data_IF_264640456871
#
_entry.id   IF_264640456871
#
_cell.length_a   1.000
_cell.length_b   1.000
_cell.length_c   1.000
_cell.angle_alpha   90.00
_cell.angle_beta   90.00
_cell.angle_gamma   90.00
#
_symmetry.space_group_name_H-M   'P 1'
#
loop_
_entity.id
_entity.type
_entity.pdbx_description
1 polymer ?
#
# COMPACT_ATOMS: atom_id res chain seq x y z
N UNK A 1 -33.16 15.90 27.52
CA UNK A 1 -32.49 14.75 27.42
C UNK A 1 -31.04 14.95 29.12
N UNK A 2 -31.27 14.15 30.32
CA UNK A 2 -30.41 14.64 31.40
C UNK A 2 -28.74 13.88 30.81
N UNK A 3 -28.30 14.44 31.33
CA UNK A 3 -26.62 14.34 31.50
C UNK A 3 -26.75 12.80 31.64
N UNK A 4 -27.27 12.31 32.82
CA UNK A 4 -27.30 10.77 32.92
C UNK A 4 -27.31 10.17 31.84
N UNK A 5 -28.63 10.42 31.12
CA UNK A 5 -28.29 9.18 29.62
C UNK A 5 -27.19 9.42 29.17
N UNK A 6 -26.86 10.41 28.33
CA UNK A 6 -25.04 10.86 28.26
C UNK A 6 -24.67 9.53 28.34
N UNK A 7 -23.88 9.70 29.60
CA UNK A 7 -22.77 9.21 30.33
C UNK A 7 -23.32 7.73 30.66
N UNK A 8 -24.44 6.92 30.47
CA UNK A 8 -24.75 5.65 30.41
C UNK A 8 -24.75 5.31 28.97
N UNK A 9 -25.17 5.91 28.09
CA UNK A 9 -24.82 5.97 26.70
C UNK A 9 -23.13 5.18 26.29
N UNK A 10 -22.49 6.52 27.10
CA UNK A 10 -21.18 6.31 26.73
C UNK A 10 -20.33 5.31 27.43
N UNK A 11 -20.73 4.76 28.65
CA UNK A 11 -20.58 3.61 29.08
C UNK A 11 -20.73 2.63 28.90
N UNK A 12 -22.20 2.62 28.44
CA UNK A 12 -22.16 0.94 27.46
C UNK A 12 -21.71 0.94 26.33
N UNK A 13 -21.08 2.30 25.31
CA UNK A 13 -20.47 2.22 24.29
C UNK A 13 -19.04 1.77 24.32
N UNK A 14 -18.44 2.02 25.48
CA UNK A 14 -16.86 1.84 25.85
C UNK A 14 -17.11 -0.11 26.45
N UNK A 15 -18.18 -0.04 26.82
CA UNK A 15 -18.21 -1.49 27.71
C UNK A 15 -18.22 -2.62 26.37
N UNK A 16 -18.57 -2.28 24.99
CA UNK A 16 -19.49 -3.31 24.33
C UNK A 16 -18.09 -3.17 23.62
N UNK A 17 -17.44 -2.00 23.22
CA UNK A 17 -15.84 -2.02 22.47
C UNK A 17 -15.36 -3.01 23.14
N UNK A 18 -14.69 -2.70 24.42
CA UNK A 18 -14.09 -4.01 25.48
C UNK A 18 -14.51 -5.55 25.37
N UNK A 19 -15.85 -5.66 25.14
CA UNK A 19 -16.31 -6.80 25.05
C UNK A 19 -16.00 -7.41 23.96
N UNK A 20 -15.95 -6.77 22.66
CA UNK A 20 -15.52 -7.15 21.29
C UNK A 20 -14.30 -7.20 21.17
N UNK A 21 -13.32 -6.59 22.01
CA UNK A 21 -11.47 -7.05 21.55
C UNK A 21 -11.28 -8.27 22.38
N UNK A 22 -12.41 -8.12 23.68
CA UNK A 22 -12.20 -9.28 24.49
C UNK A 22 -12.94 -10.46 23.84
N UNK A 23 -13.52 -10.70 23.27
CA UNK A 23 -14.12 -11.99 22.88
C UNK A 23 -12.92 -12.15 21.15
N UNK A 24 -12.74 -11.23 20.63
CA UNK A 24 -11.56 -11.11 19.50
C UNK A 24 -10.15 -11.91 19.99
N UNK A 25 -9.55 -11.53 21.06
CA UNK A 25 -8.73 -12.12 21.96
C UNK A 25 -8.83 -13.53 21.95
N UNK A 26 -10.04 -13.71 22.41
CA UNK A 26 -10.31 -15.54 23.47
C UNK A 26 -10.30 -16.43 21.58
N UNK A 27 -11.20 -15.92 20.72
CA UNK A 27 -11.77 -16.86 19.74
C UNK A 27 -11.24 -16.41 18.26
N UNK A 28 -10.29 -15.19 18.48
CA UNK A 28 -9.39 -14.82 17.38
C UNK A 28 -10.13 -14.34 15.73
N UNK A 29 -11.06 -13.82 16.21
CA UNK A 29 -12.27 -13.70 15.28
C UNK A 29 -12.30 -12.28 14.65
N UNK A 30 -10.87 -11.75 14.51
CA UNK A 30 -10.99 -10.15 14.27
C UNK A 30 -11.94 -9.30 14.12
N UNK A 31 -12.99 -9.30 14.95
CA UNK A 31 -14.60 -8.63 14.66
C UNK A 31 -14.09 -7.40 14.35
N UNK A 32 -13.24 -6.71 15.27
CA UNK A 32 -12.84 -5.28 15.25
C UNK A 32 -11.76 -4.74 14.21
N UNK A 33 -11.35 -5.59 13.46
CA UNK A 33 -10.54 -5.16 12.25
C UNK A 33 -11.56 -5.43 11.24
N UNK A 34 -12.67 -6.31 11.30
CA UNK A 34 -13.38 -6.77 9.84
C UNK A 34 -14.62 -5.29 10.35
N UNK A 35 -14.38 -4.79 11.55
CA UNK A 35 -15.71 -3.67 11.00
C UNK A 35 -15.06 -2.62 11.10
N UNK A 36 -13.54 -2.09 11.16
CA UNK A 36 -12.93 -1.17 10.22
C UNK A 36 -12.65 -1.51 9.24
N UNK A 37 -12.45 -2.27 8.71
CA UNK A 37 -13.13 -2.85 6.82
C UNK A 37 -11.21 -3.02 6.63
N UNK A 38 -10.32 -3.23 7.72
CA UNK A 38 -9.19 -4.70 7.53
C UNK A 38 -9.37 -5.79 7.83
N UNK A 39 -10.34 -6.72 6.64
CA UNK A 39 -10.05 -7.34 6.38
C UNK A 39 -9.11 -8.25 6.54
N UNK A 40 -8.11 -9.13 7.45
CA UNK A 40 -7.31 -9.97 7.53
C UNK A 40 -7.69 -11.23 7.06
N UNK A 41 -7.33 -11.75 5.98
CA UNK A 41 -7.22 -12.90 5.53
C UNK A 41 -6.49 -14.10 5.85
N UNK A 42 -7.55 -14.83 6.75
CA UNK A 42 -6.41 -16.04 7.57
C UNK A 42 -5.23 -16.37 7.37
N UNK A 43 -4.83 -16.56 5.84
CA UNK A 43 -4.28 -16.83 5.20
C UNK A 43 -2.75 -16.13 5.03
N UNK A 44 -2.93 -14.81 5.63
CA UNK A 44 -1.98 -14.01 5.80
C UNK A 44 -1.26 -13.87 6.84
N UNK A 45 -0.05 -14.95 7.12
CA UNK A 45 0.61 -15.31 7.90
C UNK A 45 1.35 -13.52 8.63
N UNK A 46 1.11 -13.21 9.54
CA UNK A 46 2.00 -11.95 10.31
C UNK A 46 3.16 -11.64 9.11
N UNK A 47 4.25 -12.80 9.21
CA UNK A 47 5.53 -12.64 8.25
C UNK A 47 5.48 -12.68 6.88
N UNK A 48 4.53 -12.63 6.00
CA UNK A 48 3.86 -12.41 4.80
C UNK A 48 3.63 -10.80 4.41
N UNK A 49 3.32 -10.13 5.83
CA UNK A 49 2.71 -8.22 5.79
C UNK A 49 3.89 -8.14 6.06
N UNK A 50 5.17 -8.11 6.42
CA UNK A 50 6.62 -7.58 6.73
C UNK A 50 7.59 -8.20 5.49
N UNK A 51 7.19 -8.95 4.90
CA UNK A 51 8.09 -9.52 3.82
C UNK A 51 7.42 -8.66 2.60
N UNK A 52 6.56 -8.91 2.03
CA UNK A 52 5.45 -7.79 1.44
C UNK A 52 5.93 -6.26 1.35
N UNK A 53 6.34 -5.53 2.69
CA UNK A 53 6.29 -4.12 2.63
C UNK A 53 7.83 -4.16 2.68
N UNK A 54 8.88 -5.12 2.68
CA UNK A 54 9.92 -4.93 1.78
C UNK A 54 10.14 -4.89 0.54
N UNK A 55 10.01 -6.14 0.04
CA UNK A 55 9.70 -6.39 -1.25
C UNK A 55 8.81 -5.82 -2.37
N UNK A 56 7.72 -4.77 -1.59
CA UNK A 56 7.32 -3.87 -2.42
C UNK A 56 8.16 -2.45 -2.22
N UNK A 57 8.92 -2.18 -1.22
CA UNK A 57 9.92 -1.36 -1.43
C UNK A 57 10.72 -1.39 -2.64
N UNK A 58 11.56 -2.46 -2.37
CA UNK A 58 12.30 -2.73 -3.64
C UNK A 58 11.67 -2.86 -4.86
N UNK A 59 11.06 -3.20 -5.16
CA UNK A 59 9.92 -2.95 -6.60
C UNK A 59 10.05 -1.45 -6.58
N UNK A 60 9.56 -0.77 -5.66
CA UNK A 60 9.14 1.23 -6.12
C UNK A 60 10.46 1.36 -6.42
N UNK A 61 11.28 1.58 -5.45
CA UNK A 61 13.00 1.56 -6.22
C UNK A 61 13.30 1.18 -7.41
N UNK A 62 13.16 -0.56 -7.60
CA UNK A 62 13.63 -0.67 -9.44
C UNK A 62 12.61 0.25 -10.01
N UNK A 63 11.26 0.56 -10.22
CA UNK A 63 10.12 1.24 -10.31
C UNK A 63 11.08 3.06 -11.02
N UNK A 64 11.25 3.53 -10.21
CA UNK A 64 11.98 5.09 -9.93
C UNK A 64 13.28 4.97 -11.11
N UNK A 65 13.98 4.17 -10.81
CA UNK A 65 15.64 3.36 -11.45
C UNK A 65 15.35 3.18 -12.94
N UNK A 66 13.90 2.50 -13.01
CA UNK A 66 13.30 2.14 -14.46
C UNK A 66 13.17 3.50 -15.18
N UNK A 67 11.64 4.39 -14.59
CA UNK A 67 11.99 5.92 -15.40
C UNK A 67 12.62 6.64 -15.67
N UNK A 68 13.49 7.18 -14.51
CA UNK A 68 14.54 7.93 -15.11
C UNK A 68 16.05 7.56 -16.09
N UNK A 69 16.03 6.31 -16.42
CA UNK A 69 16.43 5.58 -17.45
C UNK A 69 15.40 5.85 -18.68
N UNK A 70 14.07 5.74 -18.80
CA UNK A 70 13.44 5.96 -19.44
C UNK A 70 13.33 7.72 -20.26
N UNK A 71 13.10 8.49 -19.21
CA UNK A 71 13.24 9.91 -19.40
C UNK A 71 14.48 10.40 -20.08
N UNK A 72 15.57 9.49 -19.36
CA UNK A 72 16.80 9.84 -20.33
C UNK A 72 17.08 9.16 -21.97
N UNK A 73 16.19 7.46 -22.08
CA UNK A 73 16.08 7.50 -23.43
C UNK A 73 15.68 8.35 -24.20
N UNK A 74 14.17 8.79 -23.83
CA UNK A 74 12.95 9.69 -24.76
C UNK A 74 13.97 11.04 -24.88
N UNK A 75 14.76 11.66 -23.67
CA UNK A 75 15.50 12.73 -24.45
C UNK A 75 16.42 12.52 -25.16
N UNK A 76 17.03 11.64 -25.30
CA UNK A 76 18.64 11.04 -26.27
C UNK A 76 17.87 10.98 -27.65
N UNK A 77 17.05 10.16 -27.59
CA UNK A 77 16.03 9.83 -29.10
C UNK A 77 15.41 11.09 -29.09
N UNK A 78 14.76 11.82 -29.06
CA UNK A 78 14.30 13.24 -29.20
C UNK A 78 15.30 14.34 -29.76
N UNK A 79 16.52 13.75 -29.54
CA UNK A 79 17.36 15.22 -29.83
C UNK A 79 18.03 14.66 -31.06
N UNK A 80 18.37 16.00 -32.16
CA UNK A 80 18.16 16.34 -33.57
C UNK A 80 20.03 15.01 -34.21
N UNK A 81 20.76 15.04 -32.94
CA UNK A 81 21.89 14.62 -33.11
C UNK A 81 21.65 13.14 -33.50
N UNK A 82 20.38 12.32 -32.55
CA UNK A 82 20.51 11.13 -32.82
C UNK A 82 19.88 10.49 -34.10
N UNK A 83 18.81 11.58 -34.26
CA UNK A 83 18.49 11.89 -35.97
C UNK A 83 19.73 11.65 -37.31
N UNK A 84 19.91 12.57 -36.27
CA UNK A 84 21.54 13.04 -38.02
C UNK A 84 22.32 11.68 -37.95
N UNK A 85 22.96 10.82 -36.67
CA UNK A 85 23.53 9.81 -36.46
C UNK A 85 22.98 8.75 -36.99
N UNK A 86 21.47 8.39 -37.69
CA UNK A 86 20.52 7.60 -37.92
C UNK A 86 20.53 7.80 -39.18
N UNK A 87 20.49 9.19 -40.05
CA UNK A 87 20.74 9.33 -41.56
C UNK A 87 21.97 9.10 -42.09
N UNK A 88 23.00 9.71 -41.54
CA UNK A 88 24.12 9.34 -41.73
C UNK A 88 24.49 7.65 -41.71
N UNK A 89 24.14 6.79 -41.06
CA UNK A 89 24.26 5.23 -41.11
C UNK A 89 23.38 4.95 -42.31
N UNK A 90 22.65 5.51 -42.69
CA UNK A 90 21.52 5.27 -43.71
C UNK A 90 22.13 5.82 -45.37
N UNK A 91 23.30 6.18 -44.87
CA UNK A 91 24.29 7.07 -46.36
C UNK A 91 25.16 6.00 -46.32
N UNK A 92 25.59 5.48 -44.99
CA UNK A 92 26.91 4.82 -44.88
C UNK A 92 26.65 3.23 -45.85
N UNK A 93 25.42 2.84 -46.14
CA UNK A 93 24.97 1.85 -46.38
C UNK A 93 25.38 1.30 -48.01
#
# INVERSE_FOLDING_TARGET
MTTTMFILLFVGLLAMTLLGYWLDHRHGWNLMAWLGGEASSPFQTQERKTLQSGEDKEKDEKIQQLQERIQILERIVTEPAYELNQELNKLKR
#
